data_IF_324239114479
#
_entry.id   IF_324239114479
#
_cell.length_a   1.000
_cell.length_b   1.000
_cell.length_c   1.000
_cell.angle_alpha   90.00
_cell.angle_beta   90.00
_cell.angle_gamma   90.00
#
_symmetry.space_group_name_H-M   'P 1'
#
loop_
_entity.id
_entity.type
_entity.pdbx_description
1 polymer ?
#
# COMPACT_ATOMS: atom_id res chain seq x y z
N UNK A 1 -49.54 -26.70 -33.45
CA UNK A 1 -49.94 -25.54 -32.95
C UNK A 1 -49.25 -24.98 -31.61
N UNK A 2 -49.58 -26.30 -30.92
CA UNK A 2 -48.81 -25.82 -29.15
C UNK A 2 -47.54 -26.51 -28.73
N UNK A 3 -47.01 -27.34 -29.47
CA UNK A 3 -45.62 -27.14 -29.45
C UNK A 3 -44.87 -26.01 -30.23
N UNK A 4 -45.07 -25.16 -31.24
CA UNK A 4 -44.25 -24.45 -31.26
C UNK A 4 -44.23 -22.70 -30.49
N UNK A 5 -45.35 -22.78 -29.75
CA UNK A 5 -45.59 -21.87 -28.78
C UNK A 5 -44.62 -22.89 -27.47
N UNK A 6 -44.56 -23.93 -27.17
CA UNK A 6 -43.41 -24.12 -26.02
C UNK A 6 -42.28 -23.98 -26.43
N UNK A 7 -41.78 -24.37 -27.50
CA UNK A 7 -40.72 -24.08 -27.70
C UNK A 7 -40.54 -22.71 -27.54
N UNK A 8 -40.87 -21.63 -28.49
CA UNK A 8 -40.64 -20.03 -28.26
C UNK A 8 -40.72 -19.89 -26.85
N UNK A 9 -41.65 -20.11 -25.99
CA UNK A 9 -41.37 -19.79 -25.03
C UNK A 9 -40.15 -20.04 -23.86
N UNK A 10 -39.38 -21.73 -24.59
CA UNK A 10 -38.56 -22.06 -23.63
C UNK A 10 -37.35 -21.38 -24.49
N UNK A 11 -37.30 -20.73 -25.62
CA UNK A 11 -36.35 -20.00 -26.25
C UNK A 11 -36.28 -18.75 -25.71
N UNK A 12 -37.12 -17.87 -25.42
CA UNK A 12 -37.65 -16.52 -24.44
C UNK A 12 -36.71 -16.76 -23.27
N UNK A 13 -36.80 -18.00 -22.43
CA UNK A 13 -36.95 -17.86 -21.14
C UNK A 13 -35.15 -18.20 -20.90
N UNK A 14 -34.60 -19.00 -21.60
CA UNK A 14 -33.03 -18.95 -21.68
C UNK A 14 -32.16 -18.25 -22.33
N UNK A 15 -33.21 -16.87 -23.34
CA UNK A 15 -32.59 -15.58 -23.75
C UNK A 15 -32.37 -14.75 -22.55
N UNK A 16 -33.13 -14.44 -21.40
CA UNK A 16 -32.99 -13.67 -20.38
C UNK A 16 -32.22 -14.26 -19.28
N UNK A 17 -31.92 -15.18 -18.91
CA UNK A 17 -31.45 -15.72 -18.34
C UNK A 17 -29.67 -15.49 -18.36
N UNK A 18 -29.08 -15.40 -20.12
CA UNK A 18 -27.84 -15.21 -20.44
C UNK A 18 -27.65 -13.82 -20.07
N UNK A 19 -28.74 -12.71 -19.77
CA UNK A 19 -28.55 -11.09 -19.26
C UNK A 19 -27.84 -10.88 -17.62
N UNK A 20 -27.10 -11.81 -17.18
CA UNK A 20 -26.60 -11.61 -16.03
C UNK A 20 -25.35 -11.13 -16.21
N UNK A 21 -25.26 -9.48 -16.50
CA UNK A 21 -24.19 -8.82 -16.35
C UNK A 21 -23.35 -9.15 -14.98
N UNK A 22 -22.35 -9.79 -14.67
CA UNK A 22 -21.55 -9.92 -13.40
C UNK A 22 -20.67 -8.80 -13.73
N UNK A 23 -21.26 -7.38 -13.12
CA UNK A 23 -20.28 -6.54 -13.42
C UNK A 23 -19.30 -6.75 -12.84
N UNK A 24 -18.02 -6.47 -13.32
CA UNK A 24 -16.45 -5.97 -12.89
C UNK A 24 -16.18 -4.99 -12.41
N UNK A 25 -16.49 -5.15 -11.07
CA UNK A 25 -16.42 -4.26 -9.74
C UNK A 25 -15.14 -3.98 -9.41
N UNK A 26 -14.00 -3.04 -10.41
CA UNK A 26 -13.47 -2.15 -10.61
C UNK A 26 -13.12 -1.70 -9.12
N UNK A 27 -12.52 -2.39 -8.02
CA UNK A 27 -12.49 -2.13 -6.65
C UNK A 27 -11.00 -1.36 -6.21
N UNK A 28 -11.03 -0.52 -6.04
CA UNK A 28 -9.62 0.17 -5.68
C UNK A 28 -9.50 0.27 -3.97
N UNK A 29 -8.84 -0.40 -3.45
CA UNK A 29 -8.13 -0.26 -1.94
C UNK A 29 -7.17 0.12 -2.02
N UNK A 30 -7.75 1.58 -1.23
CA UNK A 30 -6.89 2.82 -0.26
C UNK A 30 -6.54 2.69 1.03
N UNK A 31 -5.46 2.59 1.44
CA UNK A 31 -5.15 2.64 2.84
C UNK A 31 -4.35 3.34 3.40
N UNK A 32 -4.22 3.96 4.75
CA UNK A 32 -3.61 4.76 5.48
C UNK A 32 -2.99 4.27 6.45
N UNK A 33 -1.39 4.34 6.25
CA UNK A 33 -0.97 3.69 7.53
C UNK A 33 0.28 5.15 8.35
N UNK A 34 0.21 4.88 9.25
CA UNK A 34 1.20 5.96 10.10
C UNK A 34 2.55 4.97 10.90
N UNK A 35 3.71 5.26 10.20
CA UNK A 35 4.65 4.60 10.34
C UNK A 35 5.08 4.44 11.38
N UNK A 36 4.71 5.59 12.75
CA UNK A 36 5.47 5.43 14.12
C UNK A 36 7.19 6.00 13.69
N UNK A 37 7.31 6.75 12.98
CA UNK A 37 8.89 7.79 12.62
C UNK A 37 9.33 6.41 11.71
N UNK A 38 9.70 6.61 10.49
CA UNK A 38 10.54 5.59 9.39
C UNK A 38 11.59 6.71 9.05
N UNK A 39 12.43 6.34 10.35
CA UNK A 39 13.76 7.71 10.01
C UNK A 39 14.64 6.95 9.62
N UNK A 40 15.85 8.05 8.64
CA UNK A 40 16.85 7.10 8.32
C UNK A 40 17.64 7.26 9.51
N UNK A 41 18.99 6.94 9.37
CA UNK A 41 19.97 6.97 10.99
C UNK A 41 21.32 7.91 10.40
N UNK A 42 20.86 8.51 9.35
CA UNK A 42 21.70 10.08 8.94
C UNK A 42 21.56 11.28 10.01
N UNK A 43 22.18 11.61 10.55
CA UNK A 43 22.19 13.28 11.26
C UNK A 43 21.91 13.89 10.28
N UNK A 44 20.93 14.99 10.14
CA UNK A 44 20.77 15.92 9.43
C UNK A 44 20.30 17.12 9.99
N UNK A 45 21.59 18.25 10.11
CA UNK A 45 21.63 19.05 11.21
C UNK A 45 20.90 20.56 11.16
N UNK A 46 19.90 20.09 10.28
CA UNK A 46 18.63 21.17 10.28
C UNK A 46 17.47 20.84 10.23
N UNK A 47 17.52 19.41 11.25
CA UNK A 47 16.05 18.57 12.20
C UNK A 47 16.25 18.16 13.11
N UNK A 48 15.28 18.15 14.15
CA UNK A 48 15.59 17.81 14.98
C UNK A 48 15.54 15.84 15.19
N UNK A 49 16.42 15.41 14.85
CA UNK A 49 16.61 13.69 14.49
C UNK A 49 17.80 12.94 15.43
N UNK A 50 18.45 13.67 16.41
CA UNK A 50 19.72 13.43 17.35
C UNK A 50 19.37 11.70 18.12
N UNK A 51 18.32 11.61 18.25
CA UNK A 51 17.66 10.88 19.24
C UNK A 51 17.31 9.23 18.18
N UNK A 52 17.24 9.91 17.16
CA UNK A 52 17.24 8.44 16.08
C UNK A 52 18.64 8.50 15.61
N UNK A 53 19.76 8.64 15.77
CA UNK A 53 20.65 8.04 15.68
C UNK A 53 21.41 7.09 15.88
N UNK A 54 22.06 6.22 15.48
CA UNK A 54 23.05 5.15 16.05
C UNK A 54 23.81 5.48 17.39
N UNK A 55 24.23 6.42 17.86
CA UNK A 55 24.90 6.87 19.07
C UNK A 55 23.80 7.78 20.05
N UNK A 56 22.57 7.87 19.05
CA UNK A 56 21.20 8.73 19.67
C UNK A 56 20.77 8.18 21.18
N UNK A 57 19.37 8.32 21.67
CA UNK A 57 18.87 7.86 22.76
C UNK A 57 18.26 6.22 21.99
N UNK A 58 17.72 6.43 21.05
CA UNK A 58 16.78 5.64 20.66
C UNK A 58 18.09 4.25 19.79
N UNK A 59 18.90 4.35 19.93
CA UNK A 59 20.16 3.70 19.42
C UNK A 59 20.10 3.09 18.13
N UNK A 60 19.05 4.47 17.76
CA UNK A 60 18.48 3.80 15.98
C UNK A 60 19.37 3.50 14.88
N UNK A 61 20.06 1.95 14.63
CA UNK A 61 20.79 1.58 14.01
C UNK A 61 20.42 0.78 12.15
N UNK A 62 21.24 0.93 11.44
CA UNK A 62 21.10 0.61 9.96
C UNK A 62 20.12 -0.98 10.10
N UNK A 63 21.04 -2.06 11.18
CA UNK A 63 20.10 -3.28 11.33
C UNK A 63 18.38 -3.08 11.74
N UNK A 64 18.15 -2.01 12.94
CA UNK A 64 16.93 -1.35 13.13
C UNK A 64 16.35 -0.98 12.55
N UNK A 65 16.70 -0.16 11.41
CA UNK A 65 15.39 0.43 10.48
C UNK A 65 15.33 -0.59 9.65
N UNK A 66 16.20 -1.49 8.61
CA UNK A 66 15.81 -2.69 7.83
C UNK A 66 14.59 -3.12 8.64
N UNK A 67 15.27 -3.63 9.85
CA UNK A 67 13.97 -4.88 10.47
C UNK A 67 13.21 -3.66 10.21
N UNK A 68 12.71 -2.44 10.69
CA UNK A 68 11.80 -2.11 10.43
C UNK A 68 10.70 -1.90 9.31
N UNK A 69 11.24 -1.43 8.21
CA UNK A 69 11.39 -1.19 6.97
C UNK A 69 10.82 -2.72 6.52
N UNK A 70 11.55 -4.04 7.08
CA UNK A 70 10.87 -5.32 6.49
C UNK A 70 9.61 -5.58 7.47
N UNK A 71 9.47 -5.01 8.43
CA UNK A 71 8.09 -5.77 9.22
C UNK A 71 6.77 -4.77 8.73
N UNK A 72 7.54 -3.43 8.82
CA UNK A 72 6.10 -2.38 7.89
C UNK A 72 5.86 -3.43 6.57
N UNK A 73 6.69 -3.72 6.14
CA UNK A 73 6.57 -4.21 4.49
C UNK A 73 5.37 -5.20 4.19
N UNK A 74 5.56 -6.07 5.47
CA UNK A 74 5.35 -7.21 5.60
C UNK A 74 3.48 -7.41 5.75
N UNK A 75 3.20 -5.95 6.65
CA UNK A 75 1.78 -6.09 6.73
C UNK A 75 1.48 -5.49 5.46
N UNK A 76 1.83 -4.65 4.50
CA UNK A 76 1.29 -3.42 3.54
C UNK A 76 1.20 -4.42 2.65
N UNK A 77 1.94 -5.77 2.34
CA UNK A 77 2.37 -7.24 1.42
C UNK A 77 0.84 -7.75 2.00
N UNK A 78 0.21 -8.14 2.94
CA UNK A 78 -0.81 -9.12 3.52
C UNK A 78 -2.40 -7.95 3.00
N UNK A 79 -2.21 -6.53 3.10
CA UNK A 79 -3.40 -6.20 2.68
C UNK A 79 -3.80 -6.57 1.25
N UNK A 80 -5.27 -6.33 0.52
CA UNK A 80 -5.85 -6.61 -0.29
C UNK A 80 -5.46 -8.10 -0.93
N UNK A 81 -5.34 -8.85 0.13
CA UNK A 81 -5.80 -10.39 -0.69
C UNK A 81 -4.36 -11.10 -0.97
N UNK A 82 -2.93 -10.15 -0.27
CA UNK A 82 -1.69 -10.73 -1.16
C UNK A 82 -0.88 -9.41 -1.78
N UNK A 83 -1.70 -8.70 -2.13
CA UNK A 83 -1.30 -7.40 -3.41
C UNK A 83 -0.92 -5.99 -2.72
N UNK A 84 -1.38 -5.98 -1.45
CA UNK A 84 -1.06 -4.29 -0.89
C UNK A 84 -1.96 -3.37 -1.55
N UNK A 85 -2.19 -2.55 -0.86
CA UNK A 85 -3.66 -1.53 -1.41
C UNK A 85 -3.03 -0.94 -3.10
N UNK A 86 -3.96 -0.75 -3.33
CA UNK A 86 -3.36 -0.01 -5.05
C UNK A 86 -2.74 1.27 -4.75
N UNK A 87 -3.41 2.51 -3.70
CA UNK A 87 -3.09 3.44 -2.97
C UNK A 87 -2.69 3.28 -1.55
N UNK A 88 -1.50 3.54 -1.00
CA UNK A 88 -1.18 4.04 0.30
C UNK A 88 -0.76 4.97 0.68
N UNK A 89 -1.49 6.02 1.26
CA UNK A 89 -0.85 6.65 1.91
C UNK A 89 -0.20 6.39 3.47
N UNK A 90 0.87 7.64 3.47
CA UNK A 90 1.93 7.24 5.45
C UNK A 90 2.10 7.95 5.52
N UNK A 91 2.32 8.58 6.86
CA UNK A 91 2.92 9.54 7.65
C UNK A 91 3.65 9.44 8.43
N UNK A 92 4.36 9.92 9.24
CA UNK A 92 5.48 10.21 10.47
C UNK A 92 6.84 9.06 9.42
N UNK A 93 6.93 9.87 7.71
CA UNK A 93 8.47 9.32 7.52
C UNK A 93 9.54 10.73 7.01
N UNK A 94 10.32 10.51 7.85
CA UNK A 94 11.41 11.68 8.16
C UNK A 94 11.82 12.45 6.61
N UNK A 95 11.94 11.65 5.37
CA UNK A 95 12.14 12.14 3.88
C UNK A 95 12.27 11.18 3.07
N UNK A 96 12.23 11.87 1.64
CA UNK A 96 11.81 10.97 0.07
C UNK A 96 12.29 9.40 0.62
N UNK A 97 13.83 9.87 0.64
CA UNK A 97 14.68 8.50 0.45
C UNK A 97 14.63 7.66 1.68
N UNK A 98 14.17 7.63 2.68
CA UNK A 98 13.98 6.49 3.19
C UNK A 98 12.79 5.45 2.76
N UNK A 99 11.54 6.15 2.22
CA UNK A 99 10.30 5.65 1.90
C UNK A 99 11.05 5.10 0.39
N UNK A 100 11.56 5.74 -0.31
CA UNK A 100 12.26 5.23 -1.23
C UNK A 100 12.63 3.67 -1.01
N UNK A 101 13.48 3.67 -0.09
CA UNK A 101 14.60 2.68 -0.01
C UNK A 101 13.84 1.58 0.61
N UNK A 102 12.47 1.21 1.81
CA UNK A 102 11.82 0.91 2.15
C UNK A 102 10.98 0.10 1.06
N UNK A 103 10.45 0.67 -0.33
CA UNK A 103 9.50 0.38 -1.41
C UNK A 103 10.55 -0.07 -2.33
N UNK A 104 11.83 0.19 -2.78
CA UNK A 104 13.04 -1.05 -3.53
C UNK A 104 13.29 -1.73 -3.05
N UNK A 105 13.92 -2.22 -1.13
CA UNK A 105 13.58 -3.12 -0.60
C UNK A 105 12.64 -4.32 -0.67
N UNK A 106 11.85 -3.74 -0.46
CA UNK A 106 10.89 -4.70 0.58
C UNK A 106 9.43 -4.50 -0.22
N UNK A 107 9.10 -4.18 -1.36
CA UNK A 107 7.76 -3.75 -2.35
C UNK A 107 8.18 -3.40 -3.89
N UNK A 108 9.02 -4.19 -4.15
CA UNK A 108 9.63 -3.72 -5.49
C UNK A 108 8.79 -4.54 -6.75
N UNK A 109 8.43 -5.77 -6.59
CA UNK A 109 7.14 -5.92 -6.75
C UNK A 109 6.26 -5.39 -6.80
N UNK A 110 5.87 -4.84 -6.47
CA UNK A 110 4.25 -4.12 -6.06
C UNK A 110 4.45 -3.23 -7.20
N UNK A 111 5.24 -2.54 -7.37
CA UNK A 111 5.05 -1.29 -8.36
C UNK A 111 4.84 -0.03 -8.26
N UNK A 112 4.98 -0.22 -7.23
CA UNK A 112 4.68 0.83 -5.99
C UNK A 112 5.96 2.57 -6.65
N UNK A 113 4.79 3.75 -7.01
CA UNK A 113 5.86 4.91 -7.26
C UNK A 113 5.68 5.86 -6.06
N UNK A 114 6.46 6.49 -5.53
CA UNK A 114 6.63 7.05 -4.22
C UNK A 114 6.38 8.83 -4.65
N UNK A 115 5.56 9.16 -4.01
CA UNK A 115 5.26 10.71 -4.19
C UNK A 115 4.89 11.15 -2.96
N UNK A 116 5.98 12.45 -2.71
CA UNK A 116 6.33 12.47 -1.32
C UNK A 116 6.04 14.11 -1.20
N UNK A 117 5.74 15.13 0.16
CA UNK A 117 5.97 16.04 0.00
C UNK A 117 5.92 16.41 1.85
N UNK A 118 7.28 17.20 1.87
CA UNK A 118 7.79 17.61 2.74
C UNK A 118 6.72 18.27 4.09
N UNK A 119 6.77 17.84 5.42
CA UNK A 119 5.96 18.36 6.79
C UNK A 119 6.75 19.43 7.14
N UNK A 120 5.94 19.96 8.01
CA UNK A 120 6.54 21.44 8.58
C UNK A 120 6.99 20.80 9.87
N UNK A 121 6.93 19.37 10.08
CA UNK A 121 7.59 18.69 11.49
C UNK A 121 9.21 19.25 11.20
N UNK A 122 9.73 19.56 12.47
CA UNK A 122 11.66 19.73 11.94
C UNK A 122 12.15 18.27 12.43
N UNK A 123 11.10 17.26 13.01
CA UNK A 123 11.86 16.18 12.90
C UNK A 123 12.09 15.09 11.44
N UNK A 124 11.10 15.73 10.75
CA UNK A 124 10.64 15.33 9.26
C UNK A 124 9.48 15.30 9.07
#
# INVERSE_FOLDING_TARGET
MKIKILLFISFFVTGFAISCNAQYEDTLIVAFWNLQNLFDTKDNPAKEDESFLPNGEMQWTEDRLDKKMFNLSRVIRMMNDGNGPDLLGVCEVENQAVLEEMVKKYLSDLDYKVAYLESPDNRG
#
